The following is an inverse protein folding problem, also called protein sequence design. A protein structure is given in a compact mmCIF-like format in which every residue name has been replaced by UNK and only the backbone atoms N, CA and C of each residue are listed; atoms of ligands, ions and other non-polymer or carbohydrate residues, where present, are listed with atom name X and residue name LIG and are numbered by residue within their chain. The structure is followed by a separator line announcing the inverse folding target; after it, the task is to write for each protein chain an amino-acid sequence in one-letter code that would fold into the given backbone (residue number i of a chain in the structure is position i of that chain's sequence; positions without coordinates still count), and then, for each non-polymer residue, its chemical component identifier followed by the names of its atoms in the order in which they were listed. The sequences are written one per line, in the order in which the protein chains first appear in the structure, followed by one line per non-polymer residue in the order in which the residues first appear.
data_IF_317508151730
#
_entry.id   IF_317508151730
#
_cell.length_a   1.000
_cell.length_b   1.000
_cell.length_c   1.000
_cell.angle_alpha   90.00
_cell.angle_beta   90.00
_cell.angle_gamma   90.00
#
_symmetry.space_group_name_H-M   'P 1'
#
loop_
_entity.id
_entity.type
_entity.pdbx_description
1 polymer ?
#
# COMPACT_ATOMS: atom_id res chain seq x y z
N UNK A 1 8.71 65.57 -28.23
CA UNK A 1 7.14 65.73 -27.95
C UNK A 1 6.50 64.26 -27.30
N UNK A 2 6.36 64.50 -26.30
CA UNK A 2 6.01 63.56 -25.22
C UNK A 2 4.29 63.23 -25.51
N UNK A 3 4.12 61.70 -25.23
CA UNK A 3 2.57 61.98 -25.51
C UNK A 3 2.30 60.26 -24.65
N UNK A 4 2.17 60.53 -23.36
CA UNK A 4 1.72 59.88 -22.12
C UNK A 4 0.35 59.41 -22.40
N UNK A 5 0.11 57.83 -22.48
CA UNK A 5 -0.94 57.20 -22.54
C UNK A 5 -1.20 56.11 -21.01
N UNK A 6 -2.52 56.81 -20.44
CA UNK A 6 -3.01 56.63 -19.03
C UNK A 6 -3.81 55.46 -19.38
N UNK A 7 -2.99 54.21 -19.13
CA UNK A 7 -4.27 52.61 -19.00
C UNK A 7 -5.03 52.60 -17.58
N UNK A 8 -5.78 52.79 -17.82
CA UNK A 8 -7.01 52.76 -16.22
C UNK A 8 -7.29 51.04 -16.75
N UNK A 9 -6.38 50.50 -15.27
CA UNK A 9 -6.83 48.97 -15.15
C UNK A 9 -8.03 49.28 -14.27
N UNK A 10 -9.16 48.55 -15.06
CA UNK A 10 -10.31 48.45 -14.32
C UNK A 10 -10.23 46.91 -13.49
N UNK A 11 -10.43 47.06 -12.05
CA UNK A 11 -9.94 46.51 -11.35
C UNK A 11 -11.54 45.88 -10.87
N UNK A 12 -11.32 44.22 -11.81
CA UNK A 12 -12.69 43.40 -11.38
C UNK A 12 -12.63 42.93 -9.50
N UNK A 13 -13.81 42.96 -9.28
CA UNK A 13 -14.10 42.33 -7.19
C UNK A 13 -13.46 41.21 -7.64
N UNK A 14 -12.74 41.24 -6.94
CA UNK A 14 -12.35 39.18 -5.90
C UNK A 14 -13.46 38.71 -5.58
N UNK A 15 -14.03 37.91 -6.13
CA UNK A 15 -15.45 37.16 -5.34
C UNK A 15 -14.97 36.54 -4.09
N UNK A 16 -15.89 37.76 -3.06
CA UNK A 16 -15.45 36.98 -1.47
C UNK A 16 -15.75 35.70 -1.26
N UNK A 17 -14.96 35.21 -0.37
CA UNK A 17 -14.76 33.85 -0.52
C UNK A 17 -15.58 33.16 0.19
N UNK A 18 -16.60 32.24 -0.84
CA UNK A 18 -17.78 31.07 0.43
C UNK A 18 -17.28 30.80 1.65
N UNK A 19 -17.58 30.64 2.39
CA UNK A 19 -17.10 29.94 4.10
C UNK A 19 -16.70 28.40 4.07
N UNK A 20 -16.87 27.77 2.38
CA UNK A 20 -17.08 26.61 2.57
C UNK A 20 -15.19 26.13 1.58
N UNK A 21 -15.00 27.12 1.57
CA UNK A 21 -13.46 27.02 0.59
C UNK A 21 -12.54 27.39 2.04
N UNK A 22 -12.72 27.61 2.86
CA UNK A 22 -11.40 27.70 4.01
C UNK A 22 -10.74 26.33 4.76
N UNK A 23 -11.68 25.28 4.81
CA UNK A 23 -11.63 24.12 5.71
C UNK A 23 -10.84 23.30 4.50
N UNK A 24 -10.20 22.12 4.39
CA UNK A 24 -9.82 20.92 3.97
C UNK A 24 -10.89 20.08 3.46
N UNK A 25 -10.87 19.13 2.77
CA UNK A 25 -11.90 18.50 2.24
C UNK A 25 -12.18 17.32 3.71
N UNK A 26 -13.48 17.45 3.93
CA UNK A 26 -13.57 16.39 5.26
C UNK A 26 -13.55 16.96 6.62
N UNK A 27 -13.46 18.52 6.23
CA UNK A 27 -13.48 19.16 7.44
C UNK A 27 -14.27 20.54 7.42
N UNK A 28 -15.29 20.99 8.58
CA UNK A 28 -16.28 21.86 8.99
C UNK A 28 -15.91 22.97 9.51
N UNK A 29 -16.07 24.26 9.22
CA UNK A 29 -16.19 25.37 10.50
C UNK A 29 -16.66 25.05 11.07
N UNK A 30 -15.87 25.31 11.91
CA UNK A 30 -16.67 25.43 14.06
C UNK A 30 -16.25 26.47 14.89
N UNK A 31 -17.17 27.23 15.16
CA UNK A 31 -16.16 28.63 16.29
C UNK A 31 -14.54 28.86 15.76
N UNK A 32 -14.71 29.51 14.30
CA UNK A 32 -13.24 29.58 13.99
C UNK A 32 -12.45 28.73 13.86
N UNK A 33 -12.50 27.36 13.72
CA UNK A 33 -11.69 26.65 13.65
C UNK A 33 -12.06 25.10 12.89
N UNK A 34 -11.67 24.80 12.18
CA UNK A 34 -11.62 23.67 10.91
C UNK A 34 -11.42 22.82 11.94
N UNK A 35 -12.94 21.68 11.99
CA UNK A 35 -13.05 20.62 13.09
C UNK A 35 -13.60 19.06 12.13
N UNK A 36 -13.03 17.99 12.23
CA UNK A 36 -13.61 17.08 11.32
C UNK A 36 -15.25 16.46 11.43
N UNK A 37 -15.41 16.66 10.15
CA UNK A 37 -16.91 16.62 10.10
C UNK A 37 -17.62 14.82 10.68
N UNK A 38 -17.82 15.06 11.64
CA UNK A 38 -18.52 13.95 12.55
C UNK A 38 -20.01 13.54 12.38
N UNK A 39 -20.12 14.41 11.48
CA UNK A 39 -22.23 14.16 10.71
C UNK A 39 -21.86 13.27 9.82
N UNK A 40 -20.82 13.17 8.85
CA UNK A 40 -20.91 12.08 7.89
C UNK A 40 -19.90 10.64 8.73
N UNK A 41 -20.84 10.14 9.21
CA UNK A 41 -20.41 8.91 9.85
C UNK A 41 -20.29 8.40 8.50
N UNK A 42 -19.13 7.74 7.87
CA UNK A 42 -18.45 7.00 7.28
C UNK A 42 -19.22 5.25 7.55
N UNK A 43 -20.15 5.26 6.77
CA UNK A 43 -20.52 3.87 6.88
C UNK A 43 -19.60 2.92 6.36
N UNK A 44 -18.77 2.92 6.86
CA UNK A 44 -17.66 1.51 6.00
C UNK A 44 -18.65 0.43 5.32
N UNK A 45 -19.06 0.72 4.40
CA UNK A 45 -19.68 0.06 3.19
C UNK A 45 -18.79 -0.62 2.86
N UNK A 46 -18.16 -1.99 3.18
CA UNK A 46 -17.33 -3.18 2.61
C UNK A 46 -17.19 -3.00 1.00
N UNK A 47 -17.75 -1.84 0.31
CA UNK A 47 -17.52 -1.70 -1.49
C UNK A 47 -16.77 -0.96 -2.14
N UNK A 48 -15.74 -0.44 -1.16
CA UNK A 48 -14.63 0.36 -2.11
C UNK A 48 -13.53 -0.16 -1.61
N UNK A 49 -13.40 -1.46 -2.21
CA UNK A 49 -12.32 -2.12 -2.25
C UNK A 49 -11.59 -1.61 -3.30
N UNK A 50 -11.94 -0.69 -4.22
CA UNK A 50 -11.46 -0.76 -5.43
C UNK A 50 -10.78 0.62 -6.45
N UNK A 51 -10.83 1.55 -5.43
CA UNK A 51 -10.93 2.88 -5.66
C UNK A 51 -9.68 3.83 -4.90
N UNK A 52 -9.21 3.01 -3.79
CA UNK A 52 -7.42 3.09 -3.56
C UNK A 52 -6.76 3.15 -4.61
N UNK A 53 -6.18 4.16 -5.04
CA UNK A 53 -4.45 3.69 -5.98
C UNK A 53 -3.58 3.63 -5.03
N UNK A 54 -3.45 2.70 -4.33
CA UNK A 54 -2.48 2.12 -2.87
C UNK A 54 -3.44 0.97 -2.55
N UNK A 55 -3.53 -0.23 -3.41
CA UNK A 55 -3.40 -1.51 -2.87
C UNK A 55 -3.27 -1.74 -1.24
N UNK A 56 -3.71 -1.50 -0.17
CA UNK A 56 -3.40 -1.69 0.95
C UNK A 56 -2.73 -3.15 1.13
N UNK A 57 -1.63 -2.98 1.57
CA UNK A 57 -0.43 -4.11 2.39
C UNK A 57 -1.61 -4.66 3.75
N UNK A 58 -2.54 -5.30 3.78
CA UNK A 58 -3.64 -5.54 4.75
C UNK A 58 -2.57 -6.02 5.78
N UNK A 59 -1.75 -7.32 5.63
CA UNK A 59 -1.80 -7.85 6.56
C UNK A 59 0.03 -7.09 7.25
N UNK A 60 0.82 -7.13 5.92
CA UNK A 60 1.61 -6.04 6.87
C UNK A 60 1.32 -5.19 7.65
N UNK A 61 0.12 -4.03 7.17
CA UNK A 61 0.07 -3.37 8.05
C UNK A 61 -0.69 -3.67 9.71
N UNK A 62 -1.24 -5.07 9.12
CA UNK A 62 -1.62 -5.07 10.55
C UNK A 62 -0.72 -5.97 11.57
N UNK A 63 0.66 -6.84 11.03
CA UNK A 63 1.55 -7.14 11.34
C UNK A 63 2.74 -6.32 11.87
N UNK A 64 2.69 -5.03 11.41
CA UNK A 64 3.52 -4.15 11.71
C UNK A 64 2.86 -3.16 12.32
N UNK A 65 1.37 -2.97 12.44
CA UNK A 65 0.88 -2.24 13.32
C UNK A 65 0.59 -0.40 12.53
N UNK A 66 1.23 -0.50 11.72
CA UNK A 66 1.12 0.98 11.20
C UNK A 66 1.03 1.05 9.27
N UNK A 67 0.51 1.63 8.44
CA UNK A 67 0.49 1.98 7.11
C UNK A 67 2.00 2.45 6.91
N UNK A 68 2.15 3.33 7.92
CA UNK A 68 3.72 3.97 7.77
C UNK A 68 4.89 3.18 8.56
N UNK A 69 4.70 1.76 8.55
CA UNK A 69 5.76 1.29 9.25
C UNK A 69 6.57 0.94 8.06
N UNK A 70 8.19 1.05 8.10
CA UNK A 70 9.10 0.92 7.24
C UNK A 70 8.79 -0.42 6.17
N UNK A 71 8.41 -1.39 6.74
CA UNK A 71 8.65 -2.66 5.88
C UNK A 71 7.30 -2.15 5.42
N UNK A 72 6.07 -1.50 5.82
CA UNK A 72 4.75 -1.44 4.69
C UNK A 72 5.19 -0.39 3.84
N UNK A 73 6.10 0.51 3.87
CA UNK A 73 6.45 1.58 2.98
C UNK A 73 7.54 0.97 1.69
N UNK A 74 8.42 0.35 2.22
CA UNK A 74 8.97 -0.75 1.59
C UNK A 74 8.49 -2.00 0.57
N UNK A 75 7.39 -2.35 1.07
CA UNK A 75 6.48 -2.84 0.07
C UNK A 75 5.87 -2.17 -1.03
N UNK A 76 5.02 -0.96 -0.65
CA UNK A 76 4.98 -0.31 -1.60
C UNK A 76 5.91 0.66 -2.61
N UNK A 77 6.67 0.95 -2.26
CA UNK A 77 7.83 1.51 -3.32
C UNK A 77 8.21 0.17 -4.12
N UNK A 78 8.30 -0.75 -3.31
CA UNK A 78 8.94 -1.65 -4.90
C UNK A 78 7.76 -2.51 -5.83
N UNK A 79 6.90 -1.90 -5.20
CA UNK A 79 5.32 -2.30 -6.07
C UNK A 79 5.20 -1.48 -7.00
N UNK A 80 5.52 -0.24 -6.34
CA UNK A 80 5.47 1.27 -7.24
C UNK A 80 6.46 1.71 -8.25
N UNK A 81 7.61 1.52 -7.95
CA UNK A 81 8.93 1.48 -8.71
C UNK A 81 8.99 0.85 -9.04
N UNK A 82 8.90 -0.34 -9.00
CA UNK A 82 9.55 -2.24 -9.88
C UNK A 82 8.70 -2.36 -10.57
N UNK A 83 7.35 -3.13 -10.02
CA UNK A 83 6.32 -3.83 -10.51
C UNK A 83 5.71 -2.80 -11.43
N UNK A 84 4.62 -1.69 -10.70
CA UNK A 84 4.00 -1.08 -11.74
C UNK A 84 4.72 0.08 -12.97
N UNK A 85 5.94 -0.16 -13.09
CA UNK A 85 6.83 0.92 -13.72
C UNK A 85 7.03 -0.08 -15.01
N UNK A 86 6.20 -1.69 -14.79
CA UNK A 86 6.62 -2.74 -16.02
C UNK A 86 5.26 -3.46 -16.61
N UNK A 87 4.76 -3.71 -17.78
CA UNK A 87 3.35 -4.36 -18.06
C UNK A 87 3.56 -5.76 -17.53
N UNK A 88 4.57 -6.14 -17.37
CA UNK A 88 4.49 -7.89 -16.51
C UNK A 88 4.09 -7.47 -15.62
N UNK A 89 4.93 -6.47 -14.40
CA UNK A 89 4.63 -5.87 -13.53
C UNK A 89 3.14 -6.22 -12.96
N UNK A 90 2.41 -4.78 -13.80
CA UNK A 90 1.25 -4.44 -13.65
C UNK A 90 -0.03 -5.77 -13.59
N UNK A 91 0.53 -6.40 -14.74
CA UNK A 91 -0.30 -7.78 -14.78
C UNK A 91 -0.25 -8.91 -14.25
N UNK A 92 1.10 -8.91 -13.53
CA UNK A 92 0.94 -9.66 -11.92
C UNK A 92 0.63 -9.15 -10.94
N UNK A 93 0.49 -7.86 -10.74
CA UNK A 93 -0.28 -7.06 -9.39
C UNK A 93 -1.82 -7.23 -9.80
N UNK A 94 -1.95 -6.77 -10.95
CA UNK A 94 -3.48 -7.59 -11.22
C UNK A 94 -4.12 -8.62 -10.79
N UNK A 95 -2.99 -9.63 -10.91
CA UNK A 95 -3.89 -11.02 -10.62
C UNK A 95 -3.51 -11.06 -9.01
N UNK A 96 -2.67 -10.71 -8.56
CA UNK A 96 -2.00 -10.79 -7.06
C UNK A 96 -3.11 -10.55 -6.31
N UNK A 97 -3.38 -9.40 -6.56
CA UNK A 97 -4.38 -8.00 -5.76
C UNK A 97 -5.61 -8.82 -6.01
N UNK A 98 -6.50 -9.42 -6.80
CA UNK A 98 -7.45 -10.45 -6.82
C UNK A 98 -7.52 -11.40 -5.87
N UNK A 99 -6.78 -12.27 -5.68
CA UNK A 99 -6.21 -13.54 -4.66
C UNK A 99 -5.88 -13.06 -3.60
N UNK A 100 -5.17 -11.89 -3.50
CA UNK A 100 -4.83 -11.11 -2.12
C UNK A 100 -6.00 -11.12 -1.47
N UNK A 101 -6.62 -9.93 -1.84
CA UNK A 101 -8.23 -9.53 -1.04
C UNK A 101 -8.99 -10.88 -0.97
N UNK A 102 -8.97 -11.89 -1.45
CA UNK A 102 -9.39 -12.94 -1.26
C UNK A 102 -9.51 -13.56 0.31
N UNK A 103 -8.75 -13.31 0.74
CA UNK A 103 -7.97 -13.83 1.96
C UNK A 103 -7.46 -12.98 3.45
N UNK A 104 -6.64 -11.73 2.83
CA UNK A 104 -6.13 -11.42 3.58
C UNK A 104 -6.72 -9.85 4.26
N UNK A 105 -8.00 -9.52 4.21
CA UNK A 105 -8.85 -8.97 5.34
C UNK A 105 -9.04 -10.26 6.35
N UNK A 106 -9.34 -11.57 6.23
CA UNK A 106 -9.56 -12.43 7.61
C UNK A 106 -8.48 -12.43 8.10
N UNK A 107 -7.09 -12.57 7.07
CA UNK A 107 -5.85 -13.08 8.08
C UNK A 107 -5.44 -11.79 9.09
N UNK A 108 -5.72 -10.15 8.60
CA UNK A 108 -5.72 -9.25 9.18
C UNK A 108 -6.21 -8.79 10.64
N UNK A 109 -7.43 -9.53 10.60
CA UNK A 109 -8.63 -8.65 11.47
C UNK A 109 -8.20 -10.26 12.64
N UNK A 110 -7.48 -10.88 12.17
CA UNK A 110 -7.49 -11.97 12.97
C UNK A 110 -5.90 -11.92 13.71
N UNK A 111 -4.81 -11.30 13.11
CA UNK A 111 -3.14 -10.60 13.44
C UNK A 111 -3.90 -9.45 14.75
N UNK A 112 -4.56 -8.70 14.46
CA UNK A 112 -5.47 -7.65 15.24
C UNK A 112 -5.85 -7.92 16.82
N UNK A 113 -6.92 -9.50 16.58
CA UNK A 113 -7.12 -10.23 17.63
C UNK A 113 -6.21 -10.95 18.17
N UNK A 114 -5.38 -11.33 17.93
CA UNK A 114 -4.08 -12.76 18.28
C UNK A 114 -2.91 -11.99 18.48
N UNK A 115 -2.44 -11.41 19.33
CA UNK A 115 -0.65 -10.92 19.42
C UNK A 115 0.38 -12.32 18.81
N UNK A 116 0.01 -13.59 19.40
CA UNK A 116 0.43 -14.26 19.43
C UNK A 116 0.62 -14.75 17.57
N UNK A 117 -0.31 -15.11 16.98
CA UNK A 117 -0.48 -14.82 15.91
C UNK A 117 -0.03 -14.24 15.00
N UNK A 118 0.42 -12.85 15.22
CA UNK A 118 0.69 -11.47 14.56
C UNK A 118 2.18 -11.44 14.81
N UNK A 119 2.75 -12.26 15.61
CA UNK A 119 4.21 -12.69 15.98
C UNK A 119 4.87 -13.60 15.22
N UNK A 120 3.85 -14.86 14.94
CA UNK A 120 4.20 -15.88 14.08
C UNK A 120 4.19 -15.45 12.27
N UNK A 121 3.11 -14.51 12.38
CA UNK A 121 3.34 -14.02 11.04
C UNK A 121 4.13 -12.86 10.63
N UNK A 122 5.15 -11.91 11.47
CA UNK A 122 5.74 -10.71 11.32
C UNK A 122 7.07 -11.99 10.90
N UNK A 123 7.00 -13.25 11.60
CA UNK A 123 8.48 -13.73 11.81
C UNK A 123 8.68 -14.74 10.17
N UNK A 124 7.56 -14.63 9.81
CA UNK A 124 7.60 -15.39 8.35
C UNK A 124 7.39 -14.71 7.03
N UNK A 125 6.98 -13.32 7.83
CA UNK A 125 7.53 -12.08 6.94
C UNK A 125 8.85 -11.77 6.58
N UNK A 126 9.56 -11.46 7.30
CA UNK A 126 10.85 -11.00 8.06
C UNK A 126 11.96 -11.99 6.43
N UNK A 127 11.83 -12.82 6.69
CA UNK A 127 13.04 -13.28 5.93
C UNK A 127 12.28 -12.92 3.84
N UNK A 128 10.85 -13.49 4.00
CA UNK A 128 10.19 -12.62 2.85
C UNK A 128 10.52 -11.40 2.61
N UNK A 129 10.19 -10.23 3.27
CA UNK A 129 11.12 -9.03 2.62
C UNK A 129 12.59 -8.43 2.39
N UNK A 130 13.30 -9.32 3.48
CA UNK A 130 14.63 -9.23 3.12
C UNK A 130 14.99 -9.78 1.44
N UNK A 131 14.36 -10.75 1.22
CA UNK A 131 14.50 -11.34 -0.20
C UNK A 131 13.90 -10.52 -1.39
N UNK A 132 12.59 -9.91 -1.05
CA UNK A 132 12.03 -8.86 -2.08
C UNK A 132 13.02 -7.30 -1.78
N UNK A 133 13.99 -6.96 -1.31
CA UNK A 133 14.76 -6.59 -1.72
C UNK A 133 15.67 -6.58 -2.82
N UNK A 134 15.78 -7.60 -2.95
CA UNK A 134 16.54 -8.10 -4.81
C UNK A 134 16.08 -7.67 -5.68
N UNK A 135 14.56 -6.99 -5.62
CA UNK A 135 13.66 -6.59 -6.79
C UNK A 135 13.80 -5.02 -6.94
N UNK A 136 14.77 -4.60 -6.14
CA UNK A 136 15.40 -3.21 -6.29
C UNK A 136 16.03 -2.99 -6.77
N UNK A 137 16.74 -3.97 -7.73
CA UNK A 137 17.67 -4.17 -8.61
C UNK A 137 17.18 -4.67 -9.46
N UNK A 138 15.39 -4.46 -10.11
CA UNK A 138 15.01 -4.83 -11.35
C UNK A 138 14.66 -3.32 -12.13
N UNK A 139 15.34 -3.30 -13.17
CA UNK A 139 15.49 -1.60 -13.98
C UNK A 139 14.85 -1.53 -15.15
N UNK A 140 14.79 -3.01 -15.76
CA UNK A 140 13.81 -3.27 -17.44
C UNK A 140 12.93 -4.18 -17.19
N UNK A 141 12.09 -4.46 -17.62
CA UNK A 141 11.07 -5.93 -17.94
C UNK A 141 11.49 -7.28 -18.05
N UNK A 142 12.57 -7.49 -18.44
CA UNK A 142 13.22 -8.75 -18.20
C UNK A 142 13.99 -8.49 -16.87
N UNK A 143 14.44 -8.07 -16.46
CA UNK A 143 14.93 -8.42 -14.81
C UNK A 143 13.42 -8.24 -14.18
N UNK A 144 12.45 -7.00 -14.15
CA UNK A 144 11.51 -7.53 -13.21
C UNK A 144 10.86 -9.30 -13.07
N UNK A 145 10.65 -9.66 -14.08
CA UNK A 145 10.27 -11.26 -14.84
C UNK A 145 11.27 -12.01 -14.51
N UNK A 146 12.94 -12.26 -14.32
CA UNK A 146 13.80 -12.98 -13.82
C UNK A 146 13.82 -12.57 -12.88
N UNK A 147 13.91 -11.81 -12.08
CA UNK A 147 14.15 -11.78 -10.56
C UNK A 147 12.79 -11.87 -9.82
N UNK A 148 11.68 -11.84 -10.20
CA UNK A 148 10.41 -11.85 -9.61
C UNK A 148 10.25 -13.44 -9.42
N UNK A 149 10.74 -14.04 -10.75
CA UNK A 149 10.15 -15.60 -10.76
C UNK A 149 11.45 -16.36 -9.63
N UNK A 150 12.56 -15.77 -10.01
CA UNK A 150 13.62 -16.24 -8.82
C UNK A 150 13.25 -16.15 -7.59
N UNK A 151 12.66 -15.01 -6.95
CA UNK A 151 12.00 -14.54 -5.94
C UNK A 151 10.92 -15.46 -5.57
N UNK A 152 10.03 -15.90 -6.23
CA UNK A 152 9.07 -17.05 -6.00
C UNK A 152 9.12 -18.10 -5.89
N UNK A 153 10.77 -18.68 -6.82
CA UNK A 153 10.79 -19.68 -6.07
C UNK A 153 11.79 -20.24 -5.24
N UNK A 154 12.77 -18.69 -5.15
CA UNK A 154 13.40 -19.28 -3.82
C UNK A 154 12.30 -18.87 -2.59
N UNK A 155 11.33 -18.10 -2.19
CA UNK A 155 10.45 -18.18 -1.21
C UNK A 155 9.72 -19.63 -1.04
N UNK A 156 9.13 -20.23 -2.25
CA UNK A 156 8.59 -21.38 -2.48
C UNK A 156 9.33 -22.36 -1.74
N UNK A 157 10.89 -22.40 -2.12
CA UNK A 157 11.86 -23.58 -1.79
C UNK A 157 11.86 -23.40 -0.03
N UNK A 158 12.23 -21.85 0.51
CA UNK A 158 12.18 -21.63 1.40
C UNK A 158 10.47 -22.47 2.62
N UNK A 159 9.62 -22.06 2.33
CA UNK A 159 8.54 -22.06 2.81
C UNK A 159 7.87 -23.45 2.86
N UNK A 160 8.27 -23.71 1.88
CA UNK A 160 7.78 -25.22 1.48
C UNK A 160 8.76 -26.70 1.47
N UNK A 161 10.08 -25.88 0.71
CA UNK A 161 11.03 -26.85 0.32
C UNK A 161 11.05 -27.80 1.99
N UNK A 162 11.92 -26.76 2.48
CA UNK A 162 12.66 -26.87 3.90
C UNK A 162 12.09 -27.73 4.94
N UNK A 163 10.98 -27.48 5.06
CA UNK A 163 9.78 -28.26 6.30
C UNK A 163 9.58 -29.54 5.57
N UNK A 164 9.26 -29.58 4.02
CA UNK A 164 9.25 -30.99 3.26
C UNK A 164 10.05 -31.68 3.64
N UNK A 165 11.46 -31.25 3.53
CA UNK A 165 12.97 -31.91 3.36
C UNK A 165 13.26 -32.15 5.23
N UNK A 166 12.36 -31.89 6.06
CA UNK A 166 12.97 -31.90 7.60
C UNK A 166 11.64 -33.12 8.13
N UNK A 167 10.38 -33.12 7.33
CA UNK A 167 8.99 -34.12 7.46
C UNK A 167 10.01 -35.67 7.00
N UNK A 168 10.24 -35.51 6.06
CA UNK A 168 10.51 -36.63 5.29
C UNK A 168 12.32 -36.82 6.04
N UNK A 169 13.08 -36.52 6.48
CA UNK A 169 13.94 -36.51 7.24
C UNK A 169 14.14 -37.15 8.47
N UNK A 170 12.65 -37.04 9.42
CA UNK A 170 12.68 -37.26 10.24
C UNK A 170 11.66 -38.78 10.24
N UNK A 171 11.02 -38.71 9.29
CA UNK A 171 10.03 -40.08 8.83
C UNK A 171 11.32 -41.34 8.56
N UNK A 172 12.21 -40.84 7.92
CA UNK A 172 13.13 -42.02 7.71
C UNK A 172 13.74 -42.43 8.55
N UNK A 173 14.30 -41.60 9.75
CA UNK A 173 14.88 -41.95 11.17
C UNK A 173 14.26 -42.87 12.05
N UNK A 174 12.78 -42.85 11.53
CA UNK A 174 11.80 -43.50 12.66
C UNK A 174 11.70 -45.00 11.57
#
# INVERSE_FOLDING_TARGET
SETSVSESATTEPIPEPTPESVCGEGTIMKDGLCVVDTTKTVEVTTEDANDSKGGGCLIATATYGSELAPEVQKLRELRDNQLLSTESGTNFMNSFNKFYYSFSPVIADYERENPVFREMVKLSLTPMLSTLSLMEYADSENSVITIGVSLIVLNGLMYVGIPAIAIVGVRKKN
#
